data_IF_480037466059
#
_entry.id   IF_480037466059
#
_cell.length_a   1.000
_cell.length_b   1.000
_cell.length_c   1.000
_cell.angle_alpha   90.00
_cell.angle_beta   90.00
_cell.angle_gamma   90.00
#
_symmetry.space_group_name_H-M   'P 1'
#
loop_
_entity.id
_entity.type
_entity.pdbx_description
1 polymer ?
#
# COMPACT_ATOMS: atom_id res chain seq x y z
N UNK A 1 -81.78 -41.02 12.02
CA UNK A 1 -81.69 -39.60 11.21
C UNK A 1 -79.89 -39.52 11.10
N UNK A 2 -79.46 -39.67 10.40
CA UNK A 2 -77.66 -39.30 10.72
C UNK A 2 -77.18 -37.96 9.59
N UNK A 3 -77.16 -36.69 9.70
CA UNK A 3 -76.21 -36.05 9.09
C UNK A 3 -74.64 -35.93 9.53
N UNK A 4 -74.34 -36.54 8.09
CA UNK A 4 -72.49 -36.51 8.13
C UNK A 4 -72.36 -35.15 7.78
N UNK A 5 -71.23 -34.63 8.71
CA UNK A 5 -70.61 -33.29 8.41
C UNK A 5 -69.82 -33.82 7.64
N UNK A 6 -69.59 -33.03 6.25
CA UNK A 6 -67.65 -33.11 5.55
C UNK A 6 -67.10 -32.25 6.33
N UNK A 7 -65.97 -32.73 6.67
CA UNK A 7 -64.65 -31.49 7.17
C UNK A 7 -63.50 -31.58 5.86
N UNK A 8 -63.61 -30.75 5.58
CA UNK A 8 -62.96 -30.82 4.03
C UNK A 8 -61.47 -30.33 4.57
N UNK A 9 -60.58 -31.43 5.10
CA UNK A 9 -58.79 -30.44 5.56
C UNK A 9 -58.10 -29.77 4.07
N UNK A 10 -58.47 -28.42 4.17
CA UNK A 10 -57.47 -27.74 3.20
C UNK A 10 -56.16 -27.93 3.82
N UNK A 11 -55.06 -28.69 3.24
CA UNK A 11 -53.64 -28.75 3.83
C UNK A 11 -52.77 -27.50 2.70
N UNK A 12 -52.67 -26.57 3.45
CA UNK A 12 -51.74 -25.64 3.22
C UNK A 12 -50.57 -25.80 3.31
N UNK A 13 -50.24 -26.34 1.70
CA UNK A 13 -48.59 -26.92 1.48
C UNK A 13 -47.94 -24.82 1.59
N UNK A 14 -47.32 -25.09 2.88
CA UNK A 14 -46.53 -23.79 3.03
C UNK A 14 -44.90 -24.41 2.34
N UNK A 15 -44.80 -23.84 0.82
CA UNK A 15 -43.65 -23.72 -0.01
C UNK A 15 -42.66 -22.53 0.78
N UNK A 16 -41.82 -22.96 1.74
CA UNK A 16 -40.77 -22.41 2.38
C UNK A 16 -39.44 -21.99 1.39
N UNK A 17 -39.94 -21.15 0.07
CA UNK A 17 -38.77 -20.89 -0.43
C UNK A 17 -37.61 -20.47 0.08
N UNK A 18 -36.85 -20.60 0.56
CA UNK A 18 -35.51 -20.37 1.34
C UNK A 18 -35.12 -19.44 0.06
N UNK A 19 -34.96 -18.45 -0.10
CA UNK A 19 -33.80 -17.54 -0.46
C UNK A 19 -33.03 -17.20 0.23
N UNK A 20 -31.97 -18.21 -0.79
CA UNK A 20 -30.49 -18.12 -0.57
C UNK A 20 -30.43 -17.13 -1.26
N UNK A 21 -30.25 -16.37 -0.10
CA UNK A 21 -29.44 -14.66 -1.13
C UNK A 21 -27.66 -15.03 -1.09
N UNK A 22 -27.42 -15.51 -2.50
CA UNK A 22 -26.19 -15.31 -3.24
C UNK A 22 -25.47 -14.05 -2.79
N UNK A 23 -25.11 -13.77 -1.82
CA UNK A 23 -24.32 -12.80 -1.89
C UNK A 23 -23.12 -12.70 -3.18
N UNK A 24 -23.63 -12.32 -3.82
CA UNK A 24 -22.57 -11.95 -5.43
C UNK A 24 -21.50 -11.58 -4.39
N UNK A 25 -20.21 -12.19 -4.02
CA UNK A 25 -19.06 -12.03 -3.98
C UNK A 25 -18.50 -11.02 -5.14
N UNK A 26 -18.12 -9.98 -5.18
CA UNK A 26 -17.71 -9.08 -5.92
C UNK A 26 -16.26 -9.73 -5.92
N UNK A 27 -15.79 -11.04 -6.50
CA UNK A 27 -14.38 -11.39 -7.20
C UNK A 27 -13.87 -10.11 -7.93
N UNK A 28 -12.95 -9.70 -6.90
CA UNK A 28 -12.09 -8.43 -7.29
C UNK A 28 -11.38 -8.85 -8.46
N UNK A 29 -11.01 -8.25 -9.77
CA UNK A 29 -10.07 -9.30 -10.78
C UNK A 29 -9.09 -9.57 -10.41
N UNK A 30 -8.55 -10.65 -10.21
CA UNK A 30 -7.31 -11.18 -9.94
C UNK A 30 -6.43 -9.95 -10.06
N UNK A 31 -5.48 -10.23 -9.23
CA UNK A 31 -4.54 -9.09 -9.17
C UNK A 31 -3.18 -9.37 -10.67
N UNK A 32 -3.33 -8.02 -11.50
CA UNK A 32 -3.05 -8.11 -12.79
C UNK A 32 -0.92 -7.98 -12.37
N UNK A 33 -0.55 -8.67 -12.39
CA UNK A 33 1.08 -8.75 -12.00
C UNK A 33 1.74 -7.37 -12.73
N UNK A 34 2.00 -6.61 -11.94
CA UNK A 34 3.04 -5.62 -12.86
C UNK A 34 4.02 -6.23 -13.78
N UNK A 35 3.76 -5.82 -15.55
CA UNK A 35 4.54 -6.08 -16.42
C UNK A 35 6.36 -5.68 -16.10
N UNK A 36 7.43 -6.10 -16.38
CA UNK A 36 8.74 -6.45 -15.68
C UNK A 36 8.98 -4.57 -16.58
N UNK A 37 8.31 -4.32 -17.65
CA UNK A 37 8.95 -2.90 -18.27
C UNK A 37 7.72 -2.18 -18.14
N UNK A 38 7.33 -1.70 -16.78
CA UNK A 38 6.15 -0.55 -16.61
C UNK A 38 7.18 0.49 -15.96
N UNK A 39 6.86 1.99 -16.13
CA UNK A 39 7.40 3.12 -15.84
C UNK A 39 6.74 4.14 -15.00
N UNK A 40 7.24 4.50 -13.98
CA UNK A 40 6.57 5.38 -13.07
C UNK A 40 6.96 6.67 -13.31
N UNK A 41 5.87 7.58 -13.65
CA UNK A 41 6.02 9.36 -14.27
C UNK A 41 5.78 9.53 -12.36
N UNK A 42 6.78 10.50 -11.95
CA UNK A 42 7.16 11.40 -10.86
C UNK A 42 6.52 12.73 -10.75
N UNK A 43 6.05 13.34 -10.24
CA UNK A 43 5.99 14.85 -10.59
C UNK A 43 7.01 15.70 -10.51
N UNK A 44 6.60 16.81 -11.62
CA UNK A 44 7.70 17.73 -10.85
C UNK A 44 8.52 18.08 -12.30
N UNK A 45 8.65 16.79 -13.16
CA UNK A 45 9.63 16.69 -14.56
C UNK A 45 8.83 16.42 -15.76
N UNK A 46 7.74 17.24 -15.79
CA UNK A 46 7.02 17.02 -17.11
C UNK A 46 6.85 18.35 -17.33
N UNK A 47 7.28 18.65 -18.70
CA UNK A 47 6.77 19.76 -19.47
C UNK A 47 5.72 19.15 -20.20
N UNK A 48 4.70 19.22 -20.57
CA UNK A 48 3.32 19.02 -21.25
C UNK A 48 4.37 17.88 -22.27
N UNK A 49 3.44 17.14 -22.79
CA UNK A 49 4.15 16.21 -23.63
C UNK A 49 5.43 15.65 -24.09
N UNK A 50 5.40 14.70 -22.76
CA UNK A 50 7.01 14.21 -22.61
C UNK A 50 6.99 12.69 -23.08
N UNK A 51 7.70 12.25 -24.29
CA UNK A 51 7.88 10.99 -24.61
C UNK A 51 8.46 9.63 -23.72
N UNK A 52 7.88 9.17 -23.24
CA UNK A 52 8.41 8.09 -22.59
C UNK A 52 8.68 6.49 -23.83
N UNK A 53 9.97 6.24 -24.10
CA UNK A 53 10.55 5.09 -24.55
C UNK A 53 10.00 4.04 -23.83
N UNK A 54 9.14 3.31 -24.39
CA UNK A 54 8.76 1.20 -24.11
C UNK A 54 9.98 0.55 -24.59
N UNK A 55 10.84 -0.07 -23.52
CA UNK A 55 11.57 -0.89 -24.79
C UNK A 55 11.42 -2.27 -24.34
N UNK A 56 10.25 -2.35 -24.58
CA UNK A 56 10.05 -3.76 -25.08
C UNK A 56 10.25 -5.48 -25.37
N UNK A 57 11.03 -4.81 -26.76
CA UNK A 57 11.82 -5.49 -26.91
C UNK A 57 13.67 -5.00 -27.69
N UNK A 58 14.01 -5.92 -28.14
CA UNK A 58 15.62 -5.71 -27.93
C UNK A 58 15.60 -5.01 -29.66
N UNK A 59 14.21 -5.28 -30.62
CA UNK A 59 14.11 -4.80 -32.29
C UNK A 59 13.02 -3.58 -32.09
N UNK A 60 12.13 -3.18 -31.33
CA UNK A 60 11.08 -2.41 -31.30
C UNK A 60 10.99 -0.89 -30.32
N UNK A 61 11.48 0.19 -30.68
CA UNK A 61 11.57 1.40 -29.14
C UNK A 61 10.06 1.96 -29.93
N UNK A 62 9.20 1.47 -29.23
CA UNK A 62 7.62 2.75 -29.07
C UNK A 62 7.73 3.54 -28.46
N UNK A 63 7.42 4.92 -28.42
CA UNK A 63 7.64 5.92 -27.78
C UNK A 63 6.22 5.83 -27.33
N UNK A 64 6.41 6.02 -25.92
CA UNK A 64 5.03 6.04 -26.08
C UNK A 64 4.77 7.58 -25.34
N UNK A 65 3.67 8.77 -25.41
CA UNK A 65 2.98 9.74 -25.52
C UNK A 65 2.35 9.40 -23.82
N UNK A 66 2.45 9.79 -22.90
CA UNK A 66 1.63 9.32 -21.59
C UNK A 66 1.37 10.58 -20.71
N UNK A 67 0.70 10.45 -20.35
CA UNK A 67 -0.35 11.52 -19.48
C UNK A 67 -0.85 10.96 -18.18
N UNK A 68 -0.36 11.35 -17.34
CA UNK A 68 -1.27 10.81 -16.04
C UNK A 68 -2.41 11.31 -16.22
N UNK A 69 -3.44 10.64 -15.73
CA UNK A 69 -5.20 10.82 -14.67
C UNK A 69 -5.01 12.47 -14.11
N UNK A 70 -6.12 12.79 -14.17
CA UNK A 70 -6.84 13.99 -13.36
C UNK A 70 -6.51 13.65 -11.79
N UNK A 71 -7.12 12.38 -11.58
CA UNK A 71 -6.73 12.24 -9.93
C UNK A 71 -5.52 11.94 -9.44
N UNK A 72 -4.36 11.93 -10.34
CA UNK A 72 -3.09 11.61 -10.21
C UNK A 72 -2.03 12.17 -10.53
N UNK A 73 -2.24 13.64 -10.93
CA UNK A 73 -1.60 14.75 -12.05
C UNK A 73 -0.25 14.47 -11.80
N UNK A 74 0.35 14.18 -10.82
CA UNK A 74 1.80 14.27 -10.69
C UNK A 74 2.23 12.97 -10.70
N UNK A 75 1.99 11.81 -10.60
CA UNK A 75 2.30 10.46 -11.16
C UNK A 75 1.45 9.43 -10.77
N UNK A 76 1.88 8.78 -12.04
CA UNK A 76 0.60 7.83 -12.85
C UNK A 76 2.35 6.51 -13.01
N UNK A 77 1.71 5.43 -13.04
CA UNK A 77 2.27 4.01 -13.88
C UNK A 77 1.91 4.35 -15.39
N UNK A 78 2.96 3.91 -16.11
CA UNK A 78 2.65 3.63 -17.34
C UNK A 78 3.15 2.24 -17.68
N UNK A 79 1.80 1.54 -18.71
CA UNK A 79 2.19 -0.20 -18.76
C UNK A 79 2.93 -0.16 -20.31
N UNK A 80 4.08 -0.43 -20.48
CA UNK A 80 4.44 -0.99 -21.93
C UNK A 80 3.85 -2.19 -22.30
N UNK A 81 4.13 -2.29 -23.76
CA UNK A 81 4.10 -1.02 -24.68
C UNK A 81 2.78 -0.64 -25.41
N UNK A 82 1.82 -0.57 -24.52
CA UNK A 82 0.40 0.02 -24.80
C UNK A 82 0.07 1.10 -23.79
N UNK A 83 0.95 1.95 -23.54
CA UNK A 83 1.26 3.54 -23.36
C UNK A 83 -0.04 3.73 -22.55
N UNK A 84 -0.79 2.97 -21.77
CA UNK A 84 -1.75 3.34 -20.87
C UNK A 84 -1.25 3.74 -19.27
N UNK A 85 -2.33 4.75 -19.11
CA UNK A 85 -1.44 5.14 -17.34
C UNK A 85 -2.37 4.99 -16.73
N UNK A 86 -2.13 4.67 -15.26
CA UNK A 86 -2.84 4.42 -14.24
C UNK A 86 -2.45 5.42 -12.57
N UNK A 87 -3.17 5.27 -11.94
CA UNK A 87 -2.78 6.02 -10.95
C UNK A 87 -2.23 4.72 -10.30
N UNK A 88 -1.29 4.57 -9.30
CA UNK A 88 -0.40 4.02 -8.69
C UNK A 88 -1.71 3.60 -7.01
N UNK A 89 -2.19 4.38 -6.72
CA UNK A 89 -3.46 4.14 -5.62
C UNK A 89 -4.53 3.03 -6.33
N UNK A 90 -4.72 3.40 -7.16
CA UNK A 90 -5.72 2.30 -8.14
C UNK A 90 -5.44 1.07 -8.79
N UNK A 91 -4.17 0.81 -9.02
CA UNK A 91 -3.53 -0.17 -9.77
C UNK A 91 -3.52 -1.58 -9.14
N UNK A 92 -3.43 -1.92 -8.00
CA UNK A 92 -2.98 -3.33 -7.64
C UNK A 92 -3.28 -3.50 -6.13
N UNK A 93 -3.52 -4.76 -5.59
CA UNK A 93 -3.29 -5.12 -4.52
C UNK A 93 -2.26 -4.48 -3.18
N UNK A 94 -1.81 -4.16 -2.18
CA UNK A 94 -0.65 -3.52 -1.38
C UNK A 94 -0.21 -1.99 -1.79
N UNK A 95 -1.14 -1.15 -2.29
CA UNK A 95 -1.34 0.50 -2.28
C UNK A 95 -1.90 0.91 -1.30
N UNK A 96 -0.82 1.83 -0.63
CA UNK A 96 -1.67 3.09 0.43
C UNK A 96 -1.37 4.10 0.45
N UNK A 97 -2.17 5.19 -0.19
CA UNK A 97 -2.43 6.60 -0.56
C UNK A 97 -2.98 7.36 0.63
N UNK A 98 -2.55 8.36 0.61
CA UNK A 98 -3.46 10.16 1.04
C UNK A 98 -4.00 9.96 2.59
N UNK A 99 -5.25 10.08 2.99
CA UNK A 99 -5.44 9.29 4.24
C UNK A 99 -5.96 8.20 4.21
N UNK A 100 -5.02 7.53 5.17
CA UNK A 100 -4.82 5.84 4.33
C UNK A 100 -5.37 5.17 3.93
N UNK A 101 -5.60 4.95 2.66
CA UNK A 101 -6.44 3.94 2.01
C UNK A 101 -5.69 3.16 1.50
N UNK A 102 -6.28 1.71 2.07
CA UNK A 102 -5.15 0.76 1.74
C UNK A 102 -5.82 -0.02 0.03
N UNK A 103 -5.04 -0.62 -0.35
CA UNK A 103 -5.88 -2.15 -1.38
C UNK A 103 -5.54 -3.35 -0.78
N UNK A 104 -6.44 -4.18 -0.19
CA UNK A 104 -5.72 -5.52 0.44
C UNK A 104 -5.41 -6.69 -0.75
N UNK A 105 -4.91 -7.33 -0.08
CA UNK A 105 -4.56 -8.58 -0.88
C UNK A 105 -5.76 -9.35 -1.21
N UNK A 106 -6.42 -8.80 -1.03
CA UNK A 106 -8.22 -9.73 -1.32
C UNK A 106 -8.74 -8.47 -2.25
N UNK A 107 -8.13 -7.20 -2.59
CA UNK A 107 -8.43 -6.63 -3.42
C UNK A 107 -9.44 -5.81 -3.22
N UNK A 108 -9.76 -6.12 -2.02
CA UNK A 108 -10.67 -4.52 -1.46
C UNK A 108 -10.18 -3.04 -1.31
N UNK A 109 -10.40 -2.21 -0.95
CA UNK A 109 -10.62 -0.71 -0.47
C UNK A 109 -10.75 -0.57 0.92
N UNK A 110 -9.89 -0.16 1.97
CA UNK A 110 -10.32 -0.12 3.36
C UNK A 110 -9.67 0.94 3.45
N UNK A 111 -9.85 1.82 5.12
CA UNK A 111 -8.93 2.74 5.33
C UNK A 111 -8.44 2.36 6.67
N UNK A 112 -7.30 2.24 7.08
CA UNK A 112 -7.29 2.37 8.15
C UNK A 112 -6.42 4.08 9.26
N UNK A 113 -7.16 4.49 9.80
CA UNK A 113 -7.03 6.06 10.03
C UNK A 113 -5.46 5.94 10.86
N UNK A 114 -5.87 4.88 11.89
CA UNK A 114 -4.17 5.00 12.98
C UNK A 114 -4.63 5.94 14.30
N UNK A 115 -3.45 6.88 14.60
CA UNK A 115 -3.26 7.82 15.16
C UNK A 115 -2.43 8.69 15.15
N UNK A 116 -2.15 10.13 15.18
CA UNK A 116 -0.89 11.12 14.78
C UNK A 116 -0.19 10.45 15.78
N UNK A 117 1.15 10.80 15.16
CA UNK A 117 2.50 10.63 16.11
C UNK A 117 2.74 8.82 16.73
N UNK A 118 1.94 7.63 16.04
CA UNK A 118 2.04 6.84 16.55
C UNK A 118 2.58 5.31 15.46
N UNK A 119 3.09 4.54 15.99
CA UNK A 119 3.85 3.43 15.22
C UNK A 119 2.25 2.06 14.82
N UNK A 120 2.44 1.70 13.78
CA UNK A 120 1.76 0.75 13.86
C UNK A 120 2.00 -0.72 13.17
N UNK A 121 1.88 -1.84 13.27
CA UNK A 121 2.45 -3.07 12.73
C UNK A 121 1.42 -3.30 11.63
N UNK A 122 1.94 -2.84 10.09
CA UNK A 122 1.04 -2.95 8.67
C UNK A 122 1.31 -4.17 8.16
N UNK A 123 2.33 -4.79 8.26
CA UNK A 123 2.84 -6.51 8.26
C UNK A 123 3.17 -6.97 9.27
N UNK A 124 3.07 -8.08 9.72
CA UNK A 124 3.60 -8.91 10.38
C UNK A 124 3.75 -10.55 9.81
N UNK A 125 4.80 -11.15 9.58
CA UNK A 125 5.06 -12.44 9.52
C UNK A 125 6.27 -12.87 10.04
N UNK A 126 6.12 -14.40 9.67
CA UNK A 126 8.08 -14.78 10.65
C UNK A 126 9.21 -14.56 9.92
N UNK A 127 9.29 -13.90 8.88
CA UNK A 127 10.35 -13.61 8.33
C UNK A 127 10.72 -12.09 7.86
N UNK A 128 9.03 -11.48 8.10
CA UNK A 128 8.92 -9.69 7.39
C UNK A 128 8.33 -8.92 8.59
N UNK A 129 8.25 -8.25 9.13
CA UNK A 129 7.72 -7.36 9.55
C UNK A 129 8.06 -5.86 9.80
N UNK A 130 7.03 -5.15 9.47
CA UNK A 130 6.61 -3.68 8.30
C UNK A 130 5.91 -2.51 9.56
N UNK A 131 6.46 -1.48 10.50
CA UNK A 131 5.71 -1.08 11.00
C UNK A 131 5.49 0.43 9.96
N UNK A 132 4.67 1.19 10.47
CA UNK A 132 4.13 2.59 9.24
C UNK A 132 4.54 3.49 10.98
N UNK A 133 4.73 4.88 10.68
CA UNK A 133 5.00 6.32 11.28
C UNK A 133 3.89 6.33 10.48
N UNK A 134 2.47 7.16 11.76
CA UNK A 134 1.57 7.90 11.15
C UNK A 134 1.86 9.17 11.31
N UNK A 135 1.91 10.29 11.05
CA UNK A 135 1.75 11.65 11.06
C UNK A 135 0.36 12.46 11.23
N UNK A 136 -0.11 13.29 11.46
CA UNK A 136 -1.66 13.73 11.29
C UNK A 136 -1.71 15.03 11.64
N UNK A 137 -3.25 15.45 11.59
CA UNK A 137 -3.61 16.59 11.56
C UNK A 137 -4.72 16.71 12.02
N UNK A 138 -4.92 17.02 13.79
CA UNK A 138 -6.17 17.09 14.53
C UNK A 138 -7.33 17.91 13.96
N UNK A 139 -8.34 17.60 13.41
CA UNK A 139 -9.46 18.16 13.26
C UNK A 139 -10.47 18.04 14.53
N UNK A 140 -10.89 19.61 15.07
CA UNK A 140 -11.57 19.33 16.27
C UNK A 140 -13.19 18.76 16.23
N UNK A 141 -13.42 19.63 14.76
CA UNK A 141 -15.03 18.93 14.54
C UNK A 141 -15.34 17.94 13.64
N UNK A 142 -13.65 16.81 14.65
CA UNK A 142 -14.06 15.15 13.75
C UNK A 142 -13.91 14.62 14.73
N UNK A 143 -14.23 13.10 14.90
CA UNK A 143 -13.69 12.13 16.46
C UNK A 143 -12.49 11.31 15.91
N UNK A 144 -11.90 11.31 15.20
CA UNK A 144 -10.72 11.17 14.40
C UNK A 144 -9.78 12.15 13.95
N UNK A 145 -8.29 11.86 14.23
CA UNK A 145 -7.17 12.68 13.05
C UNK A 145 -7.58 12.30 11.78
N UNK A 146 -7.01 13.46 10.94
CA UNK A 146 -6.30 13.16 9.25
C UNK A 146 -4.99 12.49 9.58
N UNK A 147 -4.71 11.32 8.93
CA UNK A 147 -3.34 10.76 9.54
C UNK A 147 -3.00 10.18 7.87
N UNK A 148 -1.32 10.46 7.86
CA UNK A 148 -0.71 9.63 6.80
C UNK A 148 0.88 9.06 7.14
N UNK A 149 1.26 8.16 6.30
CA UNK A 149 1.99 7.07 6.66
C UNK A 149 3.40 8.11 6.06
N UNK A 150 4.26 8.60 7.07
CA UNK A 150 5.63 9.61 6.92
C UNK A 150 7.11 8.26 7.05
N UNK A 151 6.77 7.13 7.80
CA UNK A 151 8.07 6.70 7.84
C UNK A 151 7.75 4.97 7.67
N UNK A 152 8.27 4.38 7.05
CA UNK A 152 8.24 2.57 7.53
C UNK A 152 9.71 2.08 8.13
N UNK A 153 9.81 1.35 9.11
CA UNK A 153 10.61 0.26 9.94
C UNK A 153 10.23 -1.08 9.19
N UNK A 154 11.22 -1.40 8.60
CA UNK A 154 11.29 -2.80 8.06
C UNK A 154 12.03 -3.87 8.27
N UNK A 155 11.72 -5.14 9.08
CA UNK A 155 12.24 -6.07 9.84
C UNK A 155 12.64 -7.41 8.56
N UNK A 156 13.69 -7.71 8.97
CA UNK A 156 14.03 -8.99 8.06
C UNK A 156 15.01 -9.95 8.65
N UNK A 157 15.01 -11.25 9.01
CA UNK A 157 16.59 -11.06 9.88
C UNK A 157 17.14 -10.43 10.85
N UNK A 158 17.85 -10.38 11.17
CA UNK A 158 18.57 -9.41 11.96
C UNK A 158 18.41 -8.00 11.78
N UNK A 159 18.26 -7.81 10.31
CA UNK A 159 18.37 -6.39 9.70
C UNK A 159 17.34 -5.07 9.95
N UNK A 160 17.29 -4.24 9.58
CA UNK A 160 16.52 -2.79 9.95
C UNK A 160 16.99 -1.82 8.67
N UNK A 161 15.55 -1.37 7.55
CA UNK A 161 15.43 -0.80 7.01
C UNK A 161 14.54 0.11 7.32
N UNK A 162 15.15 1.61 7.55
CA UNK A 162 14.51 3.01 7.66
C UNK A 162 13.99 3.01 5.97
N UNK A 163 13.00 3.92 6.08
CA UNK A 163 12.46 5.14 5.00
C UNK A 163 11.70 5.51 5.56
N UNK A 164 11.72 7.56 5.45
CA UNK A 164 11.01 8.21 6.09
C UNK A 164 11.18 9.36 4.87
N UNK A 165 9.72 10.29 5.12
CA UNK A 165 9.98 11.15 4.58
C UNK A 165 9.95 12.38 5.36
N UNK A 166 11.05 13.61 4.99
CA UNK A 166 11.29 14.46 5.83
C UNK A 166 10.21 15.57 5.94
N UNK A 167 9.88 16.27 7.48
CA UNK A 167 8.89 17.14 7.46
C UNK A 167 9.79 18.69 6.71
N UNK A 168 8.66 18.93 6.35
CA UNK A 168 9.02 20.48 5.14
C UNK A 168 7.97 21.25 5.45
N UNK A 169 8.10 22.77 6.16
CA UNK A 169 7.30 23.81 5.85
C UNK A 169 6.44 23.65 4.55
N UNK A 170 7.93 24.21 3.57
CA UNK A 170 7.68 24.54 2.02
C UNK A 170 7.71 23.16 1.27
N UNK A 171 7.48 22.97 0.20
CA UNK A 171 7.05 21.90 -0.43
C UNK A 171 8.02 22.28 -2.17
N UNK A 172 8.76 21.62 -2.73
CA UNK A 172 9.58 21.66 -3.90
C UNK A 172 10.02 20.40 -4.46
N UNK A 173 8.87 20.20 -5.59
CA UNK A 173 9.31 18.75 -6.24
C UNK A 173 10.85 18.73 -6.75
N UNK A 174 11.71 19.74 -6.45
CA UNK A 174 13.03 19.49 -7.10
C UNK A 174 14.02 19.62 -5.92
N UNK A 175 13.54 19.17 -4.75
CA UNK A 175 14.13 18.72 -3.05
C UNK A 175 13.85 17.35 -3.05
N UNK A 176 15.04 16.50 -2.47
CA UNK A 176 14.56 15.21 -2.46
C UNK A 176 14.44 15.36 -0.40
N UNK A 177 13.07 14.55 -0.53
CA UNK A 177 12.93 14.54 0.86
C UNK A 177 12.89 13.30 1.49
N UNK A 178 13.18 12.13 0.67
CA UNK A 178 13.72 10.91 1.27
C UNK A 178 14.57 10.66 2.62
N UNK A 179 14.52 10.06 3.53
CA UNK A 179 15.55 9.49 4.52
C UNK A 179 15.57 8.32 4.22
N UNK A 180 16.78 7.62 4.37
CA UNK A 180 17.39 6.21 4.40
C UNK A 180 18.25 5.86 5.13
N UNK A 181 18.03 4.90 6.13
CA UNK A 181 18.81 4.00 6.57
C UNK A 181 18.95 2.79 6.72
N UNK A 182 20.33 2.25 6.83
CA UNK A 182 20.42 0.49 7.03
C UNK A 182 21.15 0.13 7.95
N UNK A 183 20.26 -0.91 8.75
CA UNK A 183 21.45 -1.18 10.43
C UNK A 183 21.79 0.23 10.53
N UNK A 184 20.91 0.98 11.17
CA UNK A 184 21.25 2.63 11.53
C UNK A 184 22.61 3.82 11.02
N UNK A 185 22.69 2.94 10.05
CA UNK A 185 23.78 3.92 9.04
C UNK A 185 23.29 4.24 7.84
N UNK A 186 22.62 5.90 7.84
CA UNK A 186 22.35 6.50 6.56
C UNK A 186 22.55 5.96 5.12
N UNK A 187 21.59 5.97 4.48
CA UNK A 187 22.42 5.73 3.20
C UNK A 187 21.59 6.63 1.93
N UNK A 188 23.24 7.26 1.90
CA UNK A 188 23.10 8.00 0.45
C UNK A 188 23.05 7.56 -0.88
N UNK A 189 22.30 7.83 -1.82
CA UNK A 189 21.44 8.03 -3.41
C UNK A 189 21.72 8.87 -3.85
N UNK A 190 22.20 8.68 -5.11
CA UNK A 190 22.56 10.09 -6.07
C UNK A 190 21.32 10.56 -6.34
N UNK A 191 20.59 11.65 -6.68
CA UNK A 191 19.28 12.38 -7.20
C UNK A 191 19.11 12.16 -8.38
N UNK A 192 19.32 10.47 -8.99
CA UNK A 192 19.37 10.72 -10.74
C UNK A 192 18.56 9.55 -10.25
N UNK A 193 17.33 9.74 -11.93
CA UNK A 193 16.72 8.61 -11.68
C UNK A 193 17.31 7.23 -12.18
N UNK A 194 17.16 6.63 -11.99
CA UNK A 194 18.55 5.13 -12.10
C UNK A 194 18.89 4.87 -11.28
N UNK A 195 19.61 5.49 -10.28
CA UNK A 195 20.90 5.17 -9.43
C UNK A 195 20.40 4.15 -8.38
N UNK A 196 21.40 3.54 -8.23
CA UNK A 196 21.30 2.38 -7.41
C UNK A 196 21.76 2.02 -6.10
N UNK A 197 21.44 2.24 -4.94
CA UNK A 197 22.64 1.39 -3.64
C UNK A 197 21.99 -0.18 -3.68
N UNK A 198 23.29 -0.35 -3.01
CA UNK A 198 23.43 -1.92 -3.20
C UNK A 198 23.95 -2.28 -1.62
N UNK A 199 23.32 -3.52 -0.69
CA UNK A 199 23.28 -3.66 0.64
C UNK A 199 24.82 -4.94 0.15
N UNK A 200 26.06 -4.58 0.59
CA UNK A 200 27.07 -4.88 1.00
C UNK A 200 26.89 -6.70 1.78
N UNK A 201 25.91 -6.58 2.76
CA UNK A 201 25.44 -7.40 3.40
C UNK A 201 24.59 -8.25 3.86
N UNK A 202 23.65 -7.69 2.56
CA UNK A 202 22.92 -8.36 2.40
C UNK A 202 22.54 -8.64 0.64
N UNK A 203 22.58 -9.90 0.12
CA UNK A 203 22.72 -10.05 -1.20
C UNK A 203 21.36 -10.03 -1.72
N UNK A 204 21.14 -9.21 -2.89
CA UNK A 204 20.04 -9.25 -3.39
C UNK A 204 18.83 -7.83 -2.65
N UNK A 205 19.15 -7.24 -1.74
CA UNK A 205 18.78 -5.95 -1.33
C UNK A 205 19.31 -4.39 -2.12
N UNK A 206 18.71 -3.65 -2.74
CA UNK A 206 18.47 -2.92 -3.50
C UNK A 206 17.84 -2.12 -3.61
N UNK A 207 18.26 -0.85 -3.49
CA UNK A 207 17.31 0.42 -3.77
C UNK A 207 17.92 1.18 -4.93
N UNK A 208 16.85 1.31 -5.47
CA UNK A 208 16.54 1.99 -6.73
C UNK A 208 16.00 3.70 -6.87
N UNK A 209 16.49 4.55 -7.05
CA UNK A 209 15.97 6.14 -7.99
C UNK A 209 14.72 5.48 -8.53
N UNK A 210 13.80 5.72 -8.76
CA UNK A 210 12.59 5.61 -10.06
C UNK A 210 12.31 7.07 -10.14
N UNK A 211 12.91 8.06 -9.51
CA UNK A 211 12.69 9.68 -9.98
C UNK A 211 14.04 10.14 -9.35
N UNK A 212 14.56 11.03 -9.91
CA UNK A 212 15.83 12.18 -9.31
C UNK A 212 15.78 12.52 -8.11
N UNK A 213 13.84 12.92 -7.26
CA UNK A 213 14.11 13.01 -6.64
C UNK A 213 12.49 12.27 -5.58
N UNK A 214 12.29 12.28 -4.37
CA UNK A 214 11.26 11.68 -3.90
C UNK A 214 10.76 10.61 -4.31
N UNK A 215 11.18 9.77 -5.06
CA UNK A 215 10.74 8.53 -5.85
C UNK A 215 11.98 7.25 -5.76
N UNK A 216 11.71 6.38 -5.19
CA UNK A 216 12.19 5.17 -5.19
C UNK A 216 11.30 3.62 -4.96
N UNK A 217 11.97 2.93 -5.49
CA UNK A 217 12.19 1.22 -5.26
C UNK A 217 12.99 0.41 -4.30
N UNK A 218 12.54 -0.03 -2.86
CA UNK A 218 13.06 -1.20 -2.41
C UNK A 218 12.83 -2.49 -2.97
N UNK A 219 13.78 -3.43 -3.68
CA UNK A 219 13.85 -4.44 -3.90
C UNK A 219 14.55 -5.49 -2.76
N UNK A 220 13.65 -6.36 -2.14
CA UNK A 220 14.72 -7.65 -1.86
C UNK A 220 14.48 -8.71 -2.07
N UNK A 221 15.11 -9.69 -2.84
CA UNK A 221 14.87 -10.62 -3.54
C UNK A 221 14.01 -11.79 -2.66
N UNK A 222 13.19 -12.09 -3.60
CA UNK A 222 12.29 -13.21 -2.85
C UNK A 222 11.61 -12.75 -1.63
N UNK A 223 11.45 -11.73 -1.15
CA UNK A 223 10.62 -11.23 -0.22
C UNK A 223 9.74 -10.52 -0.47
N UNK A 224 10.57 -9.06 -0.71
CA UNK A 224 9.18 -8.19 -1.09
C UNK A 224 9.88 -6.83 -2.25
N UNK A 225 9.02 -6.29 -3.11
CA UNK A 225 9.10 -5.21 -3.55
C UNK A 225 7.94 -3.70 -2.79
N UNK A 226 8.87 -2.72 -2.27
CA UNK A 226 8.49 -1.50 -2.37
C UNK A 226 8.47 -0.53 -2.96
N UNK A 227 7.50 0.11 -3.72
CA UNK A 227 7.52 1.60 -4.10
C UNK A 227 6.90 2.74 -3.18
N UNK A 228 7.79 3.51 -2.97
CA UNK A 228 7.50 5.04 -2.27
C UNK A 228 7.64 5.91 -3.13
N UNK A 229 6.84 6.91 -2.90
CA UNK A 229 7.21 7.95 -3.07
C UNK A 229 6.54 9.42 -2.24
N UNK A 230 7.63 10.46 -1.85
CA UNK A 230 7.40 11.05 -0.84
C UNK A 230 6.35 12.36 -1.34
N UNK A 231 5.08 12.68 -1.26
CA UNK A 231 4.15 13.46 -1.62
C UNK A 231 3.76 14.53 -0.43
N UNK A 232 3.12 15.51 -0.92
CA UNK A 232 2.81 16.64 0.12
C UNK A 232 1.07 16.60 0.33
N UNK A 233 0.60 17.51 1.24
CA UNK A 233 -0.66 17.67 1.15
C UNK A 233 -0.82 18.60 0.17
N UNK A 234 -1.76 18.53 -0.92
CA UNK A 234 -2.38 20.06 -2.06
C UNK A 234 -2.96 21.02 -1.37
N UNK A 235 -2.62 22.05 -1.97
CA UNK A 235 -3.43 23.10 -1.23
C UNK A 235 -5.14 22.72 -1.57
N UNK A 236 -5.04 21.91 -3.09
CA UNK A 236 -6.54 21.62 -3.60
C UNK A 236 -7.01 20.44 -2.17
N UNK A 237 -6.01 19.17 -2.47
CA UNK A 237 -6.49 18.26 -1.16
C UNK A 237 -7.22 19.19 -0.16
N UNK A 238 -6.23 20.00 0.54
CA UNK A 238 -6.39 20.71 1.87
C UNK A 238 -7.41 21.02 2.55
N UNK A 239 -8.33 22.37 0.92
CA UNK A 239 -9.07 22.66 0.85
C UNK A 239 -10.55 21.79 0.52
N UNK A 240 -10.40 20.90 -0.33
CA UNK A 240 -11.24 19.79 -0.46
C UNK A 240 -12.05 18.88 0.34
N UNK A 241 -10.86 18.67 1.47
CA UNK A 241 -11.10 17.63 2.92
C UNK A 241 -11.37 18.79 3.80
N UNK A 242 -10.86 19.97 4.03
CA UNK A 242 -10.86 20.34 5.25
C UNK A 242 -9.45 20.20 5.77
N UNK A 243 -8.57 19.94 5.43
CA UNK A 243 -7.25 19.22 6.30
C UNK A 243 -6.55 20.22 7.18
N UNK A 244 -6.92 21.60 6.39
CA UNK A 244 -6.06 22.64 7.14
C UNK A 244 -4.45 22.92 7.61
N UNK A 245 -4.11 22.56 6.28
CA UNK A 245 -2.48 22.18 6.15
C UNK A 245 -2.42 23.94 6.22
N UNK A 246 -1.32 24.05 6.77
CA UNK A 246 -0.74 25.65 7.17
C UNK A 246 0.61 25.63 6.30
N UNK A 247 0.93 26.93 6.31
CA UNK A 247 2.36 27.27 5.81
C UNK A 247 3.61 27.10 6.85
N UNK A 248 3.32 26.34 7.72
CA UNK A 248 4.82 25.43 9.05
C UNK A 248 4.59 24.06 8.79
N UNK A 249 3.68 23.48 7.77
CA UNK A 249 4.03 22.13 7.51
C UNK A 249 3.68 21.88 6.06
N UNK A 250 4.07 20.99 5.03
CA UNK A 250 3.12 20.63 3.98
C UNK A 250 2.87 18.88 4.43
N UNK A 251 3.25 18.32 5.47
CA UNK A 251 2.80 16.96 6.40
C UNK A 251 3.29 16.20 4.57
N UNK A 252 4.49 16.15 4.20
CA UNK A 252 5.21 15.09 3.63
C UNK A 252 5.25 14.03 3.78
N UNK A 253 4.34 13.20 2.89
CA UNK A 253 4.25 11.54 3.55
C UNK A 253 4.25 10.57 1.89
N UNK A 254 3.88 9.00 2.61
CA UNK A 254 4.20 8.24 1.34
C UNK A 254 3.15 7.95 0.97
N UNK A 255 3.23 7.82 -0.37
CA UNK A 255 2.28 6.54 -1.52
C UNK A 255 3.03 5.71 -1.70
N UNK A 256 2.28 4.63 -1.31
CA UNK A 256 3.35 2.92 -1.28
C UNK A 256 2.67 2.28 -1.87
N UNK A 257 3.77 1.47 -2.18
CA UNK A 257 3.01 0.01 -3.31
C UNK A 257 3.55 -0.94 -2.93
N UNK A 258 3.09 -1.86 -2.40
CA UNK A 258 3.49 -3.31 -1.82
C UNK A 258 3.12 -4.29 -2.40
N UNK A 259 4.50 -5.39 -2.73
CA UNK A 259 4.58 -6.09 -3.20
C UNK A 259 5.03 -7.31 -2.81
N UNK A 260 4.34 -8.51 -1.90
CA UNK A 260 5.43 -9.47 -1.17
C UNK A 260 5.00 -10.46 -2.16
N UNK A 261 5.95 -11.27 -1.80
CA UNK A 261 6.76 -12.41 -2.34
C UNK A 261 6.39 -14.03 -2.10
N UNK A 262 6.92 -13.87 -0.70
CA UNK A 262 6.90 -15.15 -0.17
C UNK A 262 6.43 -15.12 1.45
N UNK A 263 4.93 -15.00 2.21
CA UNK A 263 3.89 -14.52 3.68
C UNK A 263 3.81 -16.18 3.49
N UNK A 264 3.73 -16.20 4.39
CA UNK A 264 2.98 -17.55 5.36
C UNK A 264 1.45 -17.08 5.57
N UNK A 265 0.68 -18.29 5.62
CA UNK A 265 -0.88 -18.42 6.11
C UNK A 265 -0.78 -17.45 6.96
N UNK A 266 0.23 -17.90 8.14
CA UNK A 266 -0.38 -17.06 9.36
C UNK A 266 0.05 -15.34 9.50
N UNK A 267 0.57 -14.59 8.07
CA UNK A 267 0.45 -13.50 8.01
C UNK A 267 -0.42 -12.41 9.23
N UNK A 268 -0.18 -11.05 9.63
CA UNK A 268 -0.99 -10.52 10.52
C UNK A 268 -0.50 -8.77 10.30
N UNK A 269 -1.51 -7.98 10.87
CA UNK A 269 -1.36 -6.61 10.72
C UNK A 269 -1.69 -6.11 9.69
N UNK A 270 -1.93 -4.47 9.62
CA UNK A 270 -3.52 -3.73 9.15
C UNK A 270 -3.53 -4.46 7.96
N UNK A 271 -2.42 -4.01 6.88
CA UNK A 271 -2.15 -4.85 5.66
C UNK A 271 -2.34 -6.37 5.39
N UNK A 272 -0.99 -6.32 6.17
CA UNK A 272 -1.07 -8.44 6.28
C UNK A 272 -2.33 -9.47 5.88
N UNK A 273 -2.87 -8.93 6.98
CA UNK A 273 -4.26 -9.86 7.57
C UNK A 273 -4.80 -10.22 6.33
N UNK A 274 -4.81 -9.56 4.76
CA UNK A 274 -5.53 -9.48 4.03
C UNK A 274 -4.86 -10.66 2.79
N UNK A 275 -3.78 -10.71 3.23
CA UNK A 275 -3.19 -12.00 2.51
C UNK A 275 -3.36 -13.35 2.89
N UNK A 276 -3.90 -13.54 3.39
CA UNK A 276 -4.24 -14.63 4.38
C UNK A 276 -5.18 -15.52 3.35
N UNK A 277 -4.99 -16.78 2.71
CA UNK A 277 -5.90 -17.88 2.19
C UNK A 277 -7.38 -17.88 2.98
N UNK A 278 -7.16 -17.88 4.27
CA UNK A 278 -8.82 -18.05 4.69
C UNK A 278 -9.26 -16.44 5.54
N UNK A 279 -8.44 -15.42 4.80
CA UNK A 279 -8.93 -13.93 5.33
C UNK A 279 -10.80 -13.95 4.74
N UNK A 280 -11.37 -13.36 5.76
CA UNK A 280 -12.83 -13.29 5.48
C UNK A 280 -12.90 -11.93 5.92
N UNK A 281 -13.31 -11.03 4.98
CA UNK A 281 -13.29 -9.60 4.82
C UNK A 281 -14.54 -9.12 5.73
N UNK A 282 -14.74 -8.37 6.76
CA UNK A 282 -15.66 -7.83 7.72
C UNK A 282 -16.50 -6.72 7.67
N UNK A 283 -15.51 -5.95 7.01
CA UNK A 283 -15.26 -4.37 6.44
C UNK A 283 -17.04 -4.36 5.52
N UNK A 284 -17.92 -3.47 5.65
CA UNK A 284 -18.90 -3.12 4.66
C UNK A 284 -18.24 -2.09 3.64
N UNK A 285 -17.61 -3.18 2.77
CA UNK A 285 -17.67 -3.17 1.41
C UNK A 285 -18.11 -1.70 0.36
N UNK A 286 -19.58 -1.71 0.94
CA UNK A 286 -20.20 -1.02 0.32
C UNK A 286 -20.47 0.38 1.11
N UNK A 287 -19.97 0.54 1.79
CA UNK A 287 -19.85 1.93 2.29
C UNK A 287 -18.45 2.73 1.30
N UNK A 288 -19.02 4.15 1.40
CA UNK A 288 -17.99 5.12 0.63
C UNK A 288 -16.76 4.97 1.46
N UNK A 289 -16.24 4.44 3.13
CA UNK A 289 -15.22 4.46 3.64
C UNK A 289 -15.37 3.41 4.17
N UNK A 290 -14.76 2.17 3.82
CA UNK A 290 -14.75 0.81 5.08
C UNK A 290 -13.70 0.99 5.56
N UNK A 291 -13.96 0.93 6.88
CA UNK A 291 -12.86 1.51 7.76
C UNK A 291 -12.31 0.20 8.48
N UNK A 292 -10.89 0.06 9.01
CA UNK A 292 -10.43 -1.35 9.15
C UNK A 292 -10.12 -0.79 10.92
N UNK A 293 -11.06 -1.38 11.85
CA UNK A 293 -11.24 -1.50 13.10
C UNK A 293 -10.19 -2.18 13.95
N UNK A 294 -10.32 -2.06 15.07
CA UNK A 294 -8.94 -2.71 15.92
C UNK A 294 -7.73 -2.47 16.37
N UNK A 295 -7.56 -0.61 16.15
CA UNK A 295 -6.35 -0.24 15.95
C UNK A 295 -5.40 -0.84 16.70
N UNK A 296 -5.70 -0.60 18.35
CA UNK A 296 -5.46 -1.05 19.68
C UNK A 296 -4.44 -2.61 19.16
N UNK A 297 -4.94 -3.01 18.25
CA UNK A 297 -4.16 -4.66 18.49
C UNK A 297 -2.90 -4.70 17.11
N UNK A 298 -2.72 -3.08 16.30
CA UNK A 298 -2.02 -3.27 15.80
C UNK A 298 -0.57 -2.44 16.18
N UNK A 299 -1.11 -1.22 17.74
CA UNK A 299 0.17 -0.35 18.12
C UNK A 299 1.31 -0.86 18.65
N UNK A 300 2.38 -0.33 17.74
CA UNK A 300 3.70 -0.56 17.89
C UNK A 300 4.12 0.17 19.08
N UNK A 301 5.60 -0.15 20.06
CA UNK A 301 5.86 1.00 20.49
C UNK A 301 7.07 1.55 20.26
N UNK A 302 7.99 0.97 19.02
CA UNK A 302 8.74 2.14 18.14
C UNK A 302 8.46 1.55 16.56
N UNK A 303 8.94 1.92 15.97
CA UNK A 303 9.07 2.19 14.48
C UNK A 303 9.89 0.35 13.96
N UNK A 304 10.74 0.30 14.85
CA UNK A 304 11.20 -1.35 14.88
C UNK A 304 10.96 -2.56 15.56
N UNK A 305 9.84 -2.04 16.42
CA UNK A 305 9.74 -2.92 17.52
C UNK A 305 8.48 -3.50 17.13
N UNK A 306 8.28 -5.24 17.57
CA UNK A 306 8.16 -6.21 17.01
C UNK A 306 6.58 -6.38 18.34
N UNK A 307 6.05 -5.84 18.77
CA UNK A 307 5.93 -6.21 20.28
C UNK A 307 3.85 -5.57 19.74
N UNK A 308 3.39 -5.33 18.61
CA UNK A 308 2.07 -5.21 18.63
C UNK A 308 1.11 -6.50 18.67
N UNK A 309 0.31 -6.87 19.10
CA UNK A 309 -0.66 -7.84 19.50
C UNK A 309 -0.91 -9.04 18.67
N UNK A 310 -0.72 -8.35 17.34
CA UNK A 310 -0.86 -9.60 16.31
C UNK A 310 0.45 -9.96 15.91
N UNK A 311 1.66 -9.40 16.11
CA UNK A 311 3.08 -9.79 15.93
C UNK A 311 3.35 -11.44 15.98
N UNK A 312 3.87 -11.81 14.78
CA UNK A 312 4.18 -13.01 14.04
C UNK A 312 6.19 -13.07 13.85
N UNK A 313 6.57 -12.10 13.52
CA UNK A 313 7.74 -11.87 13.65
C UNK A 313 8.98 -12.61 14.35
N UNK A 314 9.19 -13.64 14.10
CA UNK A 314 10.70 -14.07 14.74
C UNK A 314 11.81 -13.99 14.23
N UNK A 315 13.00 -13.03 15.06
CA UNK A 315 14.70 -13.18 14.18
C UNK A 315 14.91 -14.39 14.45
N UNK A 316 15.15 -15.09 13.54
CA UNK A 316 15.36 -16.36 13.19
C UNK A 316 16.28 -15.88 11.99
N UNK A 317 17.91 -16.38 12.21
CA UNK A 317 18.91 -16.33 11.67
C UNK A 317 18.11 -17.51 10.24
N UNK A 318 18.05 -16.53 9.12
CA UNK A 318 18.06 -16.93 8.19
C UNK A 318 19.18 -17.74 7.08
N UNK A 319 18.91 -19.43 7.73
CA UNK A 319 19.46 -20.29 6.78
C UNK A 319 19.44 -19.61 5.63
N UNK A 320 19.94 -19.10 4.76
CA UNK A 320 19.82 -18.84 2.83
C UNK A 320 19.31 -20.38 2.45
N UNK A 321 17.94 -21.07 2.45
CA UNK A 321 17.53 -21.67 1.61
C UNK A 321 18.48 -21.39 0.34
N UNK A 322 19.24 -22.73 -0.33
CA UNK A 322 19.82 -22.58 -1.46
C UNK A 322 18.66 -22.56 -2.16
N UNK A 323 18.60 -21.68 -3.29
CA UNK A 323 17.64 -21.41 -4.25
C UNK A 323 18.09 -22.95 -5.05
N UNK A 324 17.32 -24.20 -4.91
CA UNK A 324 17.10 -24.90 -5.99
C UNK A 324 16.92 -24.44 -7.63
N UNK A 325 17.93 -24.89 -8.23
CA UNK A 325 17.47 -24.28 -9.86
C UNK A 325 16.90 -25.56 -10.13
N UNK A 326 15.91 -24.77 -10.91
CA UNK A 326 14.93 -25.36 -11.87
C UNK A 326 14.65 -24.47 -13.06
#
# INVERSE_FOLDING_TARGET
>A
MARLSLCVVAALVAVCAAAASVAAQSSAPPPVPLPSNYHVISPGRFKRDQQLACNDDKTNKTACMAKCDRRCPNQCIVLCPGCKTFCMCDFYPGVSCGDPRFTGGDGNNFYFHGKKDQDFCILSDANLHINAHFIGKRNAAMSRDFTWIQALGIRFADHRLYMGAQKTAKWSNDVDRLELAFDGAPIDIPTEAGAVWESATVPGLTITRIAATNGIRVHLKGMLDIMANVVPISEEDSRIHNYGVTEDDSLAHFDLGFKFLDLTDDVHGVLGQTYRPNYVNQLDVSSKMPVMGGAPNYVSSDIFATDCAVARFRATGISMVTARAY
#
